data_IF_214824887130
#
_entry.id   IF_214824887130
#
_cell.length_a   1.000
_cell.length_b   1.000
_cell.length_c   1.000
_cell.angle_alpha   90.00
_cell.angle_beta   90.00
_cell.angle_gamma   90.00
#
_symmetry.space_group_name_H-M   'P 1'
#
loop_
_entity.id
_entity.type
_entity.pdbx_description
1 polymer ?
#
# COMPACT_ATOMS: atom_id res chain seq x y z
N UNK A 1 16.19 4.16 6.35
CA UNK A 1 15.10 4.81 6.00
C UNK A 1 14.23 4.65 5.04
N UNK A 2 15.06 3.65 3.38
CA UNK A 2 14.66 3.41 2.93
C UNK A 2 13.79 1.74 2.61
N UNK A 3 14.65 1.05 3.46
CA UNK A 3 14.21 0.00 3.79
C UNK A 3 12.65 0.04 4.44
N UNK A 4 12.66 0.86 5.60
CA UNK A 4 11.25 0.71 6.16
C UNK A 4 10.29 0.91 5.59
N UNK A 5 10.49 1.75 4.28
CA UNK A 5 9.67 2.05 3.42
C UNK A 5 8.73 0.50 2.84
N UNK A 6 9.65 -0.01 1.87
CA UNK A 6 9.21 -1.17 1.58
C UNK A 6 8.93 -2.09 2.33
N UNK A 7 9.35 -1.73 3.45
CA UNK A 7 8.91 -3.55 4.61
C UNK A 7 7.16 -3.02 4.80
N UNK A 8 6.93 -2.00 5.20
CA UNK A 8 5.78 -0.86 5.29
C UNK A 8 4.65 -1.19 3.68
N UNK A 9 5.48 -1.24 2.80
CA UNK A 9 4.35 -1.93 1.45
C UNK A 9 4.35 -2.74 1.63
N UNK A 10 5.19 -3.72 1.95
CA UNK A 10 5.01 -5.43 1.86
C UNK A 10 3.85 -5.61 2.64
N UNK A 11 3.97 -5.11 3.91
CA UNK A 11 2.95 -5.31 5.35
C UNK A 11 1.91 -5.44 4.60
N UNK A 12 1.65 -3.96 4.18
CA UNK A 12 0.18 -3.63 3.74
C UNK A 12 -0.05 -4.38 2.40
N UNK A 13 0.43 -5.09 1.53
CA UNK A 13 -0.09 -5.56 0.80
C UNK A 13 -0.19 -7.45 1.05
N UNK A 14 0.04 -7.47 2.24
CA UNK A 14 0.30 -8.67 2.81
C UNK A 14 -0.95 -8.71 3.86
N UNK A 15 -1.77 -7.34 4.51
CA UNK A 15 -2.86 -7.67 4.62
C UNK A 15 -3.72 -7.23 3.89
N UNK A 16 -3.41 -6.49 2.59
CA UNK A 16 -5.04 -6.57 1.90
C UNK A 16 -5.44 -7.74 1.08
N UNK A 17 -6.77 -7.94 1.24
CA UNK A 17 -7.69 -9.08 1.16
C UNK A 17 -8.02 -8.69 -0.16
N UNK A 18 -8.83 -7.89 -0.46
CA UNK A 18 -9.32 -7.41 -1.76
C UNK A 18 -9.10 -5.91 -1.62
N UNK A 19 -8.59 -5.10 -2.98
CA UNK A 19 -8.09 -3.64 -2.93
C UNK A 19 -7.57 -3.34 -3.55
N UNK A 20 -6.55 -2.15 -3.84
CA UNK A 20 -5.43 -1.85 -4.38
C UNK A 20 -4.41 -0.47 -3.28
N UNK A 21 -3.39 -1.15 -3.94
CA UNK A 21 -1.95 0.09 -2.91
C UNK A 21 -1.60 0.79 -4.53
N UNK A 22 -1.46 2.32 -3.88
CA UNK A 22 -1.12 3.37 -4.45
C UNK A 22 0.25 4.00 -4.13
N UNK A 23 1.42 3.87 -4.60
CA UNK A 23 2.38 4.51 -4.44
C UNK A 23 2.59 5.57 -5.60
N UNK A 24 2.98 6.80 -4.85
CA UNK A 24 3.56 7.54 -5.46
C UNK A 24 5.37 7.81 -5.16
N UNK A 25 5.73 8.00 -6.73
CA UNK A 25 7.32 8.07 -6.56
C UNK A 25 7.50 9.39 -6.79
N UNK A 26 8.49 10.37 -6.11
CA UNK A 26 8.69 12.30 -6.69
C UNK A 26 10.18 11.77 -6.60
N UNK A 27 11.17 11.99 -7.55
CA UNK A 27 12.38 12.50 -7.34
C UNK A 27 13.04 11.26 -6.70
N UNK A 28 12.86 10.06 -7.37
CA UNK A 28 13.52 8.87 -6.32
C UNK A 28 13.29 8.33 -5.24
N UNK A 29 12.05 9.13 -4.82
CA UNK A 29 11.53 8.65 -3.45
C UNK A 29 9.89 8.59 -3.41
N UNK A 30 9.78 7.66 -2.04
CA UNK A 30 8.27 7.26 -2.05
C UNK A 30 7.75 8.18 -1.24
N UNK A 31 6.86 9.28 -1.61
CA UNK A 31 6.42 10.05 -1.20
C UNK A 31 5.33 10.11 -0.56
N UNK A 32 4.36 9.02 -1.35
CA UNK A 32 3.11 8.71 -0.66
C UNK A 32 2.60 7.18 -0.85
N UNK A 33 1.84 6.69 0.17
CA UNK A 33 1.31 5.54 -0.16
C UNK A 33 -0.12 5.26 0.67
N UNK A 34 -1.13 4.64 -0.40
CA UNK A 34 -2.82 5.06 -0.46
C UNK A 34 -3.35 3.61 -0.60
N UNK A 35 -3.71 3.04 0.38
CA UNK A 35 -4.03 1.75 0.72
C UNK A 35 -5.73 1.65 0.23
N UNK A 36 -6.20 1.51 -0.54
CA UNK A 36 -7.89 0.99 -0.53
C UNK A 36 -8.40 -0.22 -0.32
N UNK A 37 -8.69 -0.57 0.47
CA UNK A 37 -9.40 -2.07 0.79
C UNK A 37 -10.89 -1.76 0.16
N UNK A 38 -11.22 -2.95 -0.85
CA UNK A 38 -12.64 -3.13 -1.06
C UNK A 38 -12.92 -4.08 -0.34
N UNK A 39 -14.34 -3.98 0.47
CA UNK A 39 -15.01 -5.00 1.07
C UNK A 39 -16.22 -5.46 0.52
N UNK A 40 -16.69 -6.56 -0.07
CA UNK A 40 -17.65 -6.81 -0.60
C UNK A 40 -18.99 -7.30 0.98
N UNK A 41 -20.10 -6.35 0.90
CA UNK A 41 -20.73 -7.07 1.94
C UNK A 41 -21.73 -7.88 1.42
N UNK A 42 -21.19 -8.82 1.08
CA UNK A 42 -22.76 -10.20 0.46
C UNK A 42 -23.23 -10.51 1.95
N UNK A 43 -24.39 -10.05 2.08
CA UNK A 43 -25.60 -10.18 2.92
C UNK A 43 -26.08 -11.79 2.74
#
# INVERSE_FOLDING_TARGET
MEQQVVDEIVTQLQKLEFGSLLITVHNGKVTQVDCTEKRRLNK
#
